data_IF_256304521379
#
_entry.id   IF_256304521379
#
_cell.length_a   1.000
_cell.length_b   1.000
_cell.length_c   1.000
_cell.angle_alpha   90.00
_cell.angle_beta   90.00
_cell.angle_gamma   90.00
#
_symmetry.space_group_name_H-M   'P 1'
#
loop_
_entity.id
_entity.type
_entity.pdbx_description
1 polymer ?
#
# COMPACT_ATOMS: atom_id res chain seq x y z
N UNK A 1 -4.87 -9.57 -11.56
CA UNK A 1 -4.23 -7.91 -10.28
C UNK A 1 -3.27 -8.51 -9.85
N UNK A 2 -2.02 -8.65 -10.10
CA UNK A 2 -0.91 -9.45 -9.89
C UNK A 2 -0.08 -8.93 -8.12
N UNK A 3 -1.07 -7.96 -7.44
CA UNK A 3 -0.51 -7.40 -6.63
C UNK A 3 -1.39 -8.10 -5.17
N UNK A 4 -2.49 -8.06 -5.55
CA UNK A 4 -3.55 -8.49 -4.57
C UNK A 4 -3.32 -10.48 -4.53
N UNK A 5 -2.92 -10.93 -5.52
CA UNK A 5 -2.43 -12.15 -5.51
C UNK A 5 -0.86 -12.77 -4.69
N UNK A 6 -0.27 -11.59 -5.00
CA UNK A 6 1.20 -11.56 -3.95
C UNK A 6 1.67 -10.95 -2.62
N UNK A 7 0.43 -10.46 -2.39
CA UNK A 7 0.76 -9.58 -1.21
C UNK A 7 -0.82 -9.63 -0.58
N UNK A 8 0.16 -10.17 0.60
CA UNK A 8 -1.47 -10.21 1.80
C UNK A 8 -1.77 -8.84 2.36
N UNK A 9 -1.41 -7.86 2.68
CA UNK A 9 -1.37 -6.68 2.40
C UNK A 9 -1.16 -5.40 1.77
N UNK A 10 -2.00 -4.50 1.47
CA UNK A 10 -1.87 -3.56 0.28
C UNK A 10 -2.18 -2.09 1.39
N UNK A 11 -1.01 -1.42 1.62
CA UNK A 11 -1.21 0.22 2.14
C UNK A 11 -2.02 1.07 0.71
N UNK A 12 -3.10 1.67 1.16
CA UNK A 12 -3.39 3.04 0.56
C UNK A 12 -3.63 3.76 0.59
N UNK A 13 -3.48 5.03 0.10
CA UNK A 13 -3.61 6.48 0.44
C UNK A 13 -4.70 7.19 0.90
N UNK A 14 -5.34 7.63 1.73
CA UNK A 14 -6.69 8.09 2.20
C UNK A 14 -6.74 9.34 1.10
N UNK A 15 -7.27 9.07 -0.14
CA UNK A 15 -7.41 10.01 -1.17
C UNK A 15 -9.43 10.88 -0.72
N UNK A 16 -8.82 11.30 0.28
CA UNK A 16 -10.48 12.29 -0.47
C UNK A 16 -10.82 12.92 -1.31
N UNK A 17 -11.28 12.30 -2.20
CA UNK A 17 -12.23 12.54 -3.62
C UNK A 17 -12.73 13.42 -3.77
N UNK A 18 -13.83 13.77 -2.95
CA UNK A 18 -14.79 15.11 -2.98
C UNK A 18 -14.02 16.22 -2.46
N UNK A 19 -12.87 16.35 -1.66
CA UNK A 19 -11.71 17.65 -1.76
C UNK A 19 -11.10 17.54 -2.97
N UNK A 20 -10.71 16.79 -3.40
CA UNK A 20 -9.55 17.05 -4.71
C UNK A 20 -10.20 17.17 -5.52
N UNK A 21 -11.83 16.51 -6.06
CA UNK A 21 -12.88 17.91 -7.11
C UNK A 21 -13.35 19.01 -6.73
N UNK A 22 -12.74 19.79 -5.76
CA UNK A 22 -13.00 21.16 -5.58
C UNK A 22 -12.25 22.32 -6.30
N UNK A 23 -11.27 21.59 -6.86
CA UNK A 23 -10.42 22.40 -8.08
C UNK A 23 -10.89 21.78 -9.62
N UNK A 24 -12.02 22.79 -10.16
CA UNK A 24 -12.61 22.35 -11.09
C UNK A 24 -11.56 22.24 -12.24
N UNK A 25 -10.45 22.85 -12.70
CA UNK A 25 -9.68 22.63 -13.40
C UNK A 25 -8.67 21.18 -13.60
N UNK A 26 -8.62 20.54 -12.61
CA UNK A 26 -8.46 19.21 -12.01
C UNK A 26 -9.48 18.24 -11.67
N UNK A 27 -10.78 18.28 -11.36
CA UNK A 27 -11.79 17.69 -11.06
C UNK A 27 -12.37 16.93 -11.94
N UNK A 28 -12.33 17.16 -13.36
CA UNK A 28 -12.08 16.05 -14.91
C UNK A 28 -11.51 15.25 -14.59
N UNK A 29 -9.92 15.19 -14.37
CA UNK A 29 -9.36 14.61 -14.49
C UNK A 29 -8.59 13.53 -13.26
N UNK A 30 -9.84 13.89 -12.47
CA UNK A 30 -9.35 13.12 -11.28
C UNK A 30 -10.97 12.15 -11.17
N UNK A 31 -11.72 12.75 -11.74
CA UNK A 31 -13.38 11.64 -11.92
C UNK A 31 -12.98 10.85 -13.36
N UNK A 32 -12.21 11.12 -13.80
CA UNK A 32 -12.32 9.97 -15.17
C UNK A 32 -11.13 9.31 -14.98
N UNK A 33 -10.31 9.14 -13.50
CA UNK A 33 -9.60 8.30 -13.52
C UNK A 33 -9.86 6.98 -12.25
N UNK A 34 -11.30 7.42 -11.86
CA UNK A 34 -12.29 6.22 -11.05
C UNK A 34 -11.56 5.73 -9.86
N UNK A 35 -11.02 6.51 -8.99
CA UNK A 35 -9.94 6.39 -7.94
C UNK A 35 -11.33 5.53 -7.02
N UNK A 36 -12.45 6.15 -6.79
CA UNK A 36 -13.65 5.19 -5.80
C UNK A 36 -13.68 3.72 -6.37
N UNK A 37 -14.13 3.57 -7.75
CA UNK A 37 -13.77 2.15 -8.65
C UNK A 37 -12.73 1.62 -8.21
N UNK A 38 -11.84 1.45 -8.49
CA UNK A 38 -10.35 1.35 -8.35
C UNK A 38 -10.26 1.00 -6.85
N UNK A 39 -10.55 1.75 -5.91
CA UNK A 39 -10.40 1.13 -4.49
C UNK A 39 -11.29 -0.09 -4.38
N UNK A 40 -12.50 0.12 -4.26
CA UNK A 40 -13.47 -0.83 -4.20
C UNK A 40 -13.34 -2.17 -5.27
N UNK A 41 -12.46 -2.13 -6.22
CA UNK A 41 -12.26 -3.31 -7.01
C UNK A 41 -10.84 -3.54 -6.22
N UNK A 42 -10.28 -3.15 -5.71
CA UNK A 42 -8.82 -3.28 -5.02
C UNK A 42 -9.48 -4.32 -3.50
N UNK A 43 -10.14 -3.53 -2.70
CA UNK A 43 -10.81 -4.19 -1.33
C UNK A 43 -11.20 -5.44 -1.69
N UNK A 44 -12.35 -5.72 -3.14
CA UNK A 44 -12.82 -7.07 -3.47
C UNK A 44 -11.56 -7.81 -3.94
N UNK A 45 -10.51 -7.65 -4.22
CA UNK A 45 -9.71 -8.56 -4.42
C UNK A 45 -8.18 -9.33 -3.54
N UNK A 46 -8.37 -8.27 -2.98
CA UNK A 46 -7.39 -7.95 -1.79
C UNK A 46 -7.82 -8.50 -0.46
N UNK A 47 -6.35 -9.36 -0.02
CA UNK A 47 -7.06 -9.89 1.43
C UNK A 47 -7.23 -9.18 2.41
N UNK A 48 -6.01 -7.85 2.49
CA UNK A 48 -6.13 -6.87 3.62
C UNK A 48 -5.96 -5.57 2.91
N UNK A 49 -6.71 -4.49 3.00
CA UNK A 49 -6.48 -2.93 2.21
C UNK A 49 -6.59 -1.98 3.53
N UNK A 50 -5.51 -1.39 3.52
CA UNK A 50 -5.49 -0.27 4.83
C UNK A 50 -4.86 1.09 4.18
N UNK A 51 -6.17 2.05 4.34
CA UNK A 51 -5.93 3.34 4.23
C UNK A 51 -4.84 3.99 5.41
N UNK A 52 -4.07 4.87 4.96
CA UNK A 52 -3.09 5.51 5.81
C UNK A 52 -3.09 7.22 5.36
N UNK A 53 -3.46 7.49 6.05
CA UNK A 53 -3.54 9.02 6.11
C UNK A 53 -2.35 9.46 5.13
N UNK A 54 -2.76 10.63 4.67
CA UNK A 54 -1.90 11.79 3.30
C UNK A 54 -0.99 12.64 4.20
N UNK A 55 -0.16 12.26 5.00
CA UNK A 55 0.83 13.56 5.50
C UNK A 55 2.18 13.58 5.13
N UNK A 56 2.73 14.56 4.63
CA UNK A 56 4.26 14.87 3.83
C UNK A 56 4.59 13.94 3.30
N UNK A 57 4.21 12.60 2.69
CA UNK A 57 5.12 11.26 2.84
C UNK A 57 5.87 11.93 1.53
N UNK A 58 5.51 12.85 0.30
CA UNK A 58 6.33 13.26 -0.77
C UNK A 58 7.24 14.28 -0.63
N UNK A 59 7.69 14.54 0.89
CA UNK A 59 7.94 15.73 1.32
C UNK A 59 9.80 15.07 2.03
N UNK A 60 8.89 14.11 3.00
CA UNK A 60 10.23 13.30 3.69
C UNK A 60 10.90 12.37 3.08
N UNK A 61 12.20 12.14 3.54
CA UNK A 61 13.20 11.50 2.60
C UNK A 61 13.16 10.07 3.35
N UNK A 62 13.00 8.75 2.74
CA UNK A 62 12.19 7.36 3.34
C UNK A 62 13.69 6.83 4.01
N UNK A 63 14.91 7.43 3.17
CA UNK A 63 15.86 6.76 4.62
C UNK A 63 16.11 7.40 5.78
N UNK A 64 15.92 9.18 6.24
CA UNK A 64 16.95 9.43 7.26
C UNK A 64 15.12 10.45 7.62
N UNK A 65 14.21 10.65 7.44
CA UNK A 65 13.35 11.70 7.81
C UNK A 65 13.38 13.26 7.29
N UNK A 66 14.63 14.08 6.67
CA UNK A 66 14.24 14.84 6.15
C UNK A 66 13.66 15.45 5.56
N UNK A 67 12.96 16.05 5.86
CA UNK A 67 11.80 17.08 4.41
C UNK A 67 12.97 17.38 3.19
N UNK A 68 12.58 17.19 2.20
CA UNK A 68 12.44 17.60 0.89
C UNK A 68 11.69 18.47 0.29
N UNK A 69 11.35 19.43 0.60
CA UNK A 69 10.64 19.88 -0.30
C UNK A 69 10.63 20.33 -1.91
N UNK A 70 9.69 20.02 -2.60
CA UNK A 70 9.88 19.89 -3.97
C UNK A 70 8.58 20.01 -4.68
N UNK A 71 8.61 20.84 -6.07
CA UNK A 71 7.75 20.51 -7.37
C UNK A 71 6.63 19.65 -7.53
N UNK A 72 5.68 19.40 -7.66
CA UNK A 72 4.96 18.59 -8.77
C UNK A 72 5.73 18.07 -9.44
N UNK A 73 6.23 19.15 -10.34
CA UNK A 73 6.84 18.67 -11.46
C UNK A 73 8.56 17.77 -11.14
N UNK A 74 8.80 17.96 -10.37
CA UNK A 74 10.33 17.17 -9.71
C UNK A 74 9.93 15.67 -9.12
N UNK A 75 10.33 14.92 -10.35
CA UNK A 75 9.96 13.27 -10.41
C UNK A 75 11.46 12.61 -9.38
N UNK A 76 11.96 13.07 -9.36
CA UNK A 76 13.38 12.41 -8.61
C UNK A 76 13.71 13.42 -7.33
N UNK A 77 13.35 12.50 -6.56
CA UNK A 77 13.79 12.74 -5.09
C UNK A 77 15.41 12.78 -4.26
N UNK A 78 15.68 13.78 -4.34
CA UNK A 78 17.54 13.93 -3.70
C UNK A 78 17.62 14.56 -2.81
N UNK A 79 17.91 13.24 -1.61
CA UNK A 79 18.16 13.91 -0.36
C UNK A 79 19.16 14.99 -0.15
N UNK A 80 19.64 15.73 0.45
CA UNK A 80 20.44 16.93 0.89
C UNK A 80 21.36 16.25 1.82
N UNK A 81 20.53 15.21 2.75
CA UNK A 81 20.91 15.36 4.28
C UNK A 81 21.95 13.62 3.71
N UNK A 82 20.93 12.68 3.12
CA UNK A 82 21.85 11.09 3.46
C UNK A 82 22.30 11.07 2.12
N UNK A 83 21.93 11.78 1.07
CA UNK A 83 22.29 11.53 -0.18
C UNK A 83 21.43 10.63 -0.92
N UNK A 84 20.10 10.16 -0.89
CA UNK A 84 19.45 9.17 -1.34
C UNK A 84 19.04 9.89 -2.62
N UNK A 85 18.95 8.92 -3.34
CA UNK A 85 18.80 9.26 -5.06
C UNK A 85 17.62 8.13 -5.94
N UNK A 86 16.26 8.39 -5.66
CA UNK A 86 15.06 7.65 -6.03
C UNK A 86 14.00 8.46 -6.39
N UNK A 87 13.11 7.64 -7.35
CA UNK A 87 11.98 8.02 -7.86
C UNK A 87 11.56 9.00 -6.85
N UNK A 88 10.34 9.84 -7.15
CA UNK A 88 9.00 10.30 -5.74
C UNK A 88 8.59 10.08 -5.28
N UNK A 89 7.73 8.49 -6.58
CA UNK A 89 6.72 8.75 -5.87
C UNK A 89 7.32 7.03 -5.32
N UNK A 90 8.07 6.30 -5.29
CA UNK A 90 8.68 5.38 -5.23
C UNK A 90 9.26 5.77 -3.58
N UNK A 91 9.48 6.68 -3.47
CA UNK A 91 10.25 7.47 -1.76
C UNK A 91 8.59 7.57 -1.43
N UNK A 92 7.74 7.80 -1.41
CA UNK A 92 6.33 8.01 -1.25
C UNK A 92 5.67 6.90 -1.07
N UNK A 93 5.88 5.89 -1.55
CA UNK A 93 5.24 4.80 -1.19
C UNK A 93 6.27 3.93 0.02
N UNK A 94 7.62 4.21 0.05
CA UNK A 94 7.79 3.91 0.70
C UNK A 94 7.81 4.20 2.38
N UNK A 95 7.47 5.54 2.23
CA UNK A 95 6.98 6.36 3.33
C UNK A 95 5.55 5.90 3.56
N UNK A 96 4.68 5.54 2.85
CA UNK A 96 3.26 4.69 3.26
C UNK A 96 3.35 3.83 3.54
N UNK A 97 4.12 2.65 3.41
CA UNK A 97 4.79 1.22 4.04
C UNK A 97 5.12 1.39 5.27
N UNK A 98 6.11 2.21 5.99
CA UNK A 98 6.01 2.50 7.28
C UNK A 98 5.11 3.10 7.69
N UNK A 99 5.07 4.27 7.50
CA UNK A 99 2.98 4.60 8.01
C UNK A 99 2.18 3.69 8.33
N UNK A 100 2.06 2.63 7.44
CA UNK A 100 0.69 2.17 7.44
C UNK A 100 0.94 0.77 8.36
N UNK A 101 2.71 0.31 8.38
CA UNK A 101 3.02 -0.20 9.52
C UNK A 101 2.91 0.00 11.22
N UNK A 102 3.20 1.41 10.93
CA UNK A 102 3.13 1.56 12.39
C UNK A 102 1.77 1.88 13.20
N UNK A 103 0.95 2.09 11.82
CA UNK A 103 -0.44 2.02 12.01
C UNK A 103 -1.15 1.14 12.81
N UNK A 104 -0.45 -0.57 11.80
CA UNK A 104 -0.69 -1.69 12.12
C UNK A 104 -0.08 -2.44 14.12
N UNK A 105 0.74 -1.56 14.31
CA UNK A 105 1.43 -2.00 15.93
C UNK A 105 0.39 -0.98 16.89
N UNK A 106 0.03 0.06 16.07
CA UNK A 106 -0.46 1.18 17.34
C UNK A 106 -2.11 0.72 17.94
N UNK A 107 -2.52 -0.39 16.67
CA UNK A 107 -3.62 -0.81 16.70
C UNK A 107 -4.25 -2.46 17.08
N UNK A 108 -4.26 -2.36 18.14
CA UNK A 108 -4.98 -3.77 18.99
C UNK A 108 -5.47 -4.65 17.71
N UNK A 109 -4.48 -5.25 17.09
CA UNK A 109 -4.75 -6.22 15.53
C UNK A 109 -5.81 -7.32 16.26
N UNK A 110 -7.04 -7.38 16.59
CA UNK A 110 -7.69 -8.49 16.31
C UNK A 110 -7.52 -9.62 15.38
N UNK A 111 -6.68 -10.54 15.96
CA UNK A 111 -7.20 -11.44 15.32
C UNK A 111 -7.95 -12.35 14.54
N UNK A 112 -8.32 -12.10 13.51
CA UNK A 112 -9.09 -12.86 12.73
C UNK A 112 -9.28 -14.61 13.16
N UNK A 113 -10.11 -14.75 13.78
CA UNK A 113 -10.24 -15.49 14.12
C UNK A 113 -10.61 -16.80 12.54
N UNK A 114 -9.36 -17.75 12.54
CA UNK A 114 -9.67 -18.60 11.61
C UNK A 114 -10.56 -19.34 11.34
N UNK A 115 -11.45 -19.44 10.03
CA UNK A 115 -12.30 -20.20 10.01
C UNK A 115 -12.07 -21.56 9.80
N UNK A 116 -12.95 -22.54 10.48
CA UNK A 116 -12.81 -23.94 10.26
C UNK A 116 -12.66 -24.12 8.37
N UNK A 117 -13.26 -23.61 7.67
CA UNK A 117 -12.90 -23.55 6.32
C UNK A 117 -11.56 -23.54 5.87
N UNK A 118 -10.93 -22.22 6.10
CA UNK A 118 -9.45 -21.69 6.10
C UNK A 118 -8.41 -22.76 6.64
N UNK A 119 -9.22 -23.40 7.95
CA UNK A 119 -7.98 -24.43 8.92
C UNK A 119 -8.26 -25.45 7.79
N UNK A 120 -9.19 -25.86 7.23
CA UNK A 120 -9.15 -27.05 6.02
C UNK A 120 -8.49 -27.09 5.13
N UNK A 121 -9.01 -25.69 5.02
CA UNK A 121 -7.57 -25.30 3.16
C UNK A 121 -6.48 -25.09 3.24
N UNK A 122 -5.79 -24.89 4.72
CA UNK A 122 -4.85 -25.14 5.05
C UNK A 122 -3.66 -26.35 5.17
N UNK A 123 -4.47 -27.18 5.50
CA UNK A 123 -4.66 -28.84 5.64
C UNK A 123 -4.33 -29.42 4.91
N UNK A 124 -5.12 -28.73 3.64
CA UNK A 124 -5.24 -29.91 2.44
C UNK A 124 -3.89 -29.58 0.83
N UNK A 125 -3.08 -28.33 1.66
CA UNK A 125 -2.13 -27.57 1.04
C UNK A 125 -0.83 -28.30 1.37
N UNK A 126 -0.74 -28.38 2.95
CA UNK A 126 0.27 -29.25 3.44
C UNK A 126 0.43 -30.48 3.56
N UNK A 127 -0.74 -31.15 2.86
CA UNK A 127 -0.46 -32.43 2.24
C UNK A 127 -0.20 -32.89 0.52
N UNK A 128 0.32 -31.53 0.17
CA UNK A 128 0.76 -31.99 -1.14
C UNK A 128 2.33 -31.59 -1.82
N UNK A 129 2.69 -30.61 -0.47
CA UNK A 129 4.16 -30.38 -0.10
C UNK A 129 4.67 -31.63 0.14
N UNK A 130 4.20 -32.62 1.11
CA UNK A 130 4.91 -33.91 1.70
C UNK A 130 4.87 -34.69 0.96
N UNK A 131 3.95 -34.81 -0.36
CA UNK A 131 4.22 -36.39 -1.14
C UNK A 131 5.41 -36.40 -2.24
N UNK A 132 5.88 -35.16 -1.84
CA UNK A 132 7.27 -34.96 -3.60
C UNK A 132 8.71 -35.55 -2.50
N UNK A 133 8.51 -36.48 -1.25
CA UNK A 133 10.23 -36.87 -1.36
C UNK A 133 9.74 -38.21 -1.05
N UNK A 134 9.45 -39.36 -2.33
CA UNK A 134 9.64 -40.53 -1.73
C UNK A 134 10.22 -41.29 -3.57
N UNK A 135 11.06 -41.83 -3.53
CA UNK A 135 11.61 -42.42 -4.81
C UNK A 135 12.89 -42.06 -6.02
N UNK A 136 13.94 -42.57 -5.36
CA UNK A 136 15.01 -42.11 -6.48
C UNK A 136 16.62 -42.04 -5.47
#
# INVERSE_FOLDING_TARGET
MYYASHYNLIFLERLRVANLTKNHRLARKILDASWSTFKTMLQYKANRVVEVEPAYSSIDCSRCGHPVPKSLAMRTHVCPKCGAVLDRDYNSAINHLQNGIELLRLLPVERREVTPVEIASLRQSKKQEACGFIHG
#
